data_IF_459520002147
#
_entry.id   IF_459520002147
#
_cell.length_a   1.000
_cell.length_b   1.000
_cell.length_c   1.000
_cell.angle_alpha   90.00
_cell.angle_beta   90.00
_cell.angle_gamma   90.00
#
_symmetry.space_group_name_H-M   'P 1'
#
loop_
_entity.id
_entity.type
_entity.pdbx_description
1 polymer ?
#
# COMPACT_ATOMS: atom_id res chain seq x y z
N UNK A 1 15.83 -4.83 -11.01
CA UNK A 1 15.15 -5.58 -11.50
C UNK A 1 13.85 -4.32 -12.02
N UNK A 2 13.02 -4.34 -13.49
CA UNK A 2 11.97 -3.49 -13.03
C UNK A 2 10.70 -4.65 -13.19
N UNK A 3 9.46 -3.97 -12.21
CA UNK A 3 8.39 -4.91 -12.29
C UNK A 3 7.63 -4.55 -13.20
N UNK A 4 7.37 -3.15 -13.44
CA UNK A 4 6.79 -2.72 -14.70
C UNK A 4 7.76 -1.47 -15.23
N UNK A 5 7.22 -0.81 -16.22
CA UNK A 5 7.85 0.55 -16.73
C UNK A 5 8.46 1.37 -15.60
N UNK A 6 7.54 1.79 -14.45
CA UNK A 6 8.08 2.83 -13.40
C UNK A 6 7.88 2.27 -12.10
N UNK A 7 8.09 1.31 -11.87
CA UNK A 7 8.18 0.40 -10.59
C UNK A 7 9.10 -1.02 -10.63
N UNK A 8 10.46 -1.03 -9.40
CA UNK A 8 10.73 -1.77 -9.46
C UNK A 8 11.60 -2.44 -8.38
N UNK A 9 11.59 -3.51 -8.73
CA UNK A 9 11.94 -4.77 -6.83
C UNK A 9 12.27 -3.89 -5.78
N UNK A 10 13.43 -3.10 -6.11
CA UNK A 10 14.03 -2.31 -5.10
C UNK A 10 13.18 -1.52 -4.22
N UNK A 11 12.68 -0.85 -5.23
CA UNK A 11 11.71 0.46 -4.30
C UNK A 11 10.51 -0.47 -3.89
N UNK A 12 9.53 -1.97 -4.05
CA UNK A 12 9.45 -2.10 -3.50
C UNK A 12 9.31 -3.21 -2.05
N UNK A 13 10.68 -3.28 -1.92
CA UNK A 13 11.21 -3.70 -0.62
C UNK A 13 12.19 -3.65 0.05
N UNK A 14 12.06 -1.85 -0.14
CA UNK A 14 12.48 -0.92 0.62
C UNK A 14 12.10 -1.23 2.27
N UNK A 15 12.81 -0.53 3.19
CA UNK A 15 12.21 -0.67 4.50
C UNK A 15 13.16 0.10 5.53
N UNK A 16 12.55 0.67 5.97
CA UNK A 16 13.92 1.99 6.86
C UNK A 16 13.36 1.35 8.14
N UNK A 17 12.87 0.67 8.86
CA UNK A 17 13.06 -0.68 9.89
C UNK A 17 13.71 -1.13 9.73
N UNK A 18 13.92 -2.35 8.47
CA UNK A 18 14.81 -3.21 8.04
C UNK A 18 16.30 -2.50 8.13
N UNK A 19 16.60 -1.10 7.58
CA UNK A 19 17.58 -0.93 7.65
C UNK A 19 18.14 -0.43 8.99
N UNK A 20 17.06 0.36 9.67
CA UNK A 20 17.73 0.08 11.08
C UNK A 20 17.89 -0.74 12.23
N UNK A 21 17.72 -1.45 11.68
CA UNK A 21 17.41 -3.15 13.07
C UNK A 21 18.41 -4.03 12.12
N UNK A 22 18.73 -4.20 10.95
CA UNK A 22 20.17 -4.70 10.53
C UNK A 22 19.48 -5.98 10.09
N UNK A 23 18.00 -6.07 9.52
CA UNK A 23 17.35 -6.66 9.44
C UNK A 23 17.00 -7.46 7.93
N UNK A 24 16.87 -8.39 7.53
CA UNK A 24 16.69 -8.89 6.00
C UNK A 24 15.26 -9.30 5.52
N UNK A 25 15.07 -8.30 4.42
CA UNK A 25 13.94 -8.18 4.08
C UNK A 25 13.60 -8.78 2.20
N UNK A 26 14.28 -9.38 2.12
CA UNK A 26 14.18 -10.23 0.90
C UNK A 26 13.01 -10.88 0.94
N UNK A 27 12.31 -10.95 -0.53
CA UNK A 27 11.09 -11.43 -1.20
C UNK A 27 11.87 -12.63 -1.55
N UNK A 28 10.90 -13.88 -1.25
CA UNK A 28 10.77 -15.10 -1.96
C UNK A 28 10.65 -15.25 -3.30
N UNK A 29 10.40 -16.24 -4.13
CA UNK A 29 10.01 -16.04 -5.86
C UNK A 29 8.36 -16.10 -6.16
N UNK A 30 7.31 -16.44 -4.97
CA UNK A 30 6.19 -16.45 -5.25
C UNK A 30 5.81 -14.74 -4.60
N UNK A 31 6.15 -14.21 -3.43
CA UNK A 31 6.34 -12.40 -3.02
C UNK A 31 6.85 -11.95 -4.27
N UNK A 32 7.65 -12.00 -4.95
CA UNK A 32 7.93 -11.13 -6.08
C UNK A 32 7.43 -11.35 -7.42
N UNK A 33 6.64 -12.09 -7.50
CA UNK A 33 5.34 -12.14 -8.70
C UNK A 33 3.88 -11.82 -7.89
N UNK A 34 3.82 -11.71 -6.85
CA UNK A 34 2.40 -11.22 -6.10
C UNK A 34 3.10 -9.50 -6.62
N UNK A 35 4.13 -9.17 -6.06
CA UNK A 35 4.74 -8.22 -6.42
C UNK A 35 4.39 -7.28 -7.28
N UNK A 36 4.42 -8.06 -8.58
CA UNK A 36 4.61 -7.70 -9.53
C UNK A 36 3.21 -7.47 -10.27
N UNK A 37 2.54 -8.63 -9.68
CA UNK A 37 0.91 -8.51 -10.36
C UNK A 37 0.56 -7.10 -9.62
N UNK A 38 0.57 -6.83 -8.16
CA UNK A 38 0.21 -5.53 -7.68
C UNK A 38 0.44 -4.31 -8.28
N UNK A 39 2.06 -3.73 -8.73
CA UNK A 39 2.60 -3.18 -9.60
C UNK A 39 1.71 -2.94 -11.23
N UNK A 40 1.53 -4.71 -11.92
CA UNK A 40 0.80 -3.93 -12.85
C UNK A 40 -0.63 -3.57 -13.11
N UNK A 41 -1.42 -4.59 -11.92
CA UNK A 41 -3.01 -3.79 -11.87
C UNK A 41 -3.18 -3.00 -10.66
N UNK A 42 -2.33 -2.33 -10.28
CA UNK A 42 -2.71 -1.05 -9.17
C UNK A 42 -2.01 -0.06 -9.81
N UNK A 43 -0.65 -0.27 -9.11
CA UNK A 43 0.58 1.50 -8.81
C UNK A 43 0.53 1.62 -10.26
N UNK A 44 1.27 0.31 -11.60
CA UNK A 44 1.11 1.11 -12.83
C UNK A 44 0.33 2.06 -13.60
N UNK A 45 -1.10 1.25 -13.37
CA UNK A 45 -2.04 2.39 -13.53
C UNK A 45 -2.64 3.30 -13.40
N UNK A 46 -2.25 3.84 -11.62
CA UNK A 46 -2.54 4.87 -11.10
C UNK A 46 -1.30 5.79 -11.25
N UNK A 47 -0.07 5.35 -11.69
CA UNK A 47 1.06 6.19 -11.95
C UNK A 47 0.83 6.60 -13.65
N UNK A 48 0.12 6.18 -14.09
CA UNK A 48 -0.51 5.96 -16.07
C UNK A 48 -1.64 7.71 -15.96
N UNK A 49 -2.55 7.28 -14.66
CA UNK A 49 -2.96 7.97 -15.07
C UNK A 49 -3.08 9.60 -14.55
N UNK A 50 -2.31 9.61 -12.99
CA UNK A 50 -1.87 11.26 -12.44
C UNK A 50 -0.49 11.27 -13.17
N UNK A 51 0.28 10.60 -13.91
CA UNK A 51 1.71 10.98 -14.73
C UNK A 51 2.27 11.52 -13.61
N UNK A 52 2.37 10.94 -12.41
CA UNK A 52 3.55 11.89 -11.86
C UNK A 52 3.85 10.49 -10.90
N UNK A 53 5.21 10.52 -9.89
CA UNK A 53 5.91 9.43 -9.70
C UNK A 53 4.57 8.99 -8.36
N UNK A 54 4.67 7.92 -8.29
CA UNK A 54 4.12 7.20 -7.18
C UNK A 54 4.84 6.99 -6.03
N UNK A 55 5.06 7.70 -4.45
CA UNK A 55 5.77 7.24 -3.20
C UNK A 55 5.32 5.80 -2.52
N UNK A 56 6.08 4.74 -2.95
CA UNK A 56 5.42 3.81 -2.31
C UNK A 56 6.43 3.37 -0.78
N UNK A 57 5.65 4.04 0.14
CA UNK A 57 5.91 4.14 1.72
C UNK A 57 6.19 2.79 2.35
N UNK A 58 5.73 1.82 2.12
CA UNK A 58 5.90 0.30 2.32
C UNK A 58 4.92 -0.77 0.99
N UNK A 59 6.40 -1.52 0.97
CA UNK A 59 5.46 -2.60 -0.15
C UNK A 59 5.94 -4.22 0.52
N UNK A 60 6.39 -5.13 0.33
CA UNK A 60 6.75 -6.33 1.25
C UNK A 60 7.41 -5.51 2.45
N UNK A 61 7.17 -6.80 3.01
CA UNK A 61 7.27 -7.26 4.59
C UNK A 61 8.03 -8.31 4.77
N UNK A 62 9.01 -8.91 4.91
CA UNK A 62 9.73 -9.98 5.72
C UNK A 62 8.34 -10.18 7.04
N UNK A 63 7.58 -11.46 7.40
CA UNK A 63 7.48 -11.35 8.72
C UNK A 63 8.11 -11.05 9.94
N UNK A 64 9.39 -11.21 9.98
CA UNK A 64 9.91 -10.28 11.10
C UNK A 64 9.82 -8.85 11.64
N UNK A 65 10.48 -8.09 9.79
CA UNK A 65 9.80 -6.91 9.88
C UNK A 65 8.78 -6.45 9.98
N UNK A 66 7.73 -6.90 9.51
CA UNK A 66 6.43 -6.66 9.86
C UNK A 66 5.87 -6.72 11.55
N UNK A 67 6.74 -7.95 12.34
CA UNK A 67 6.48 -8.02 13.62
C UNK A 67 6.67 -7.03 14.58
N UNK A 68 8.19 -6.36 13.91
CA UNK A 68 8.54 -5.21 14.82
C UNK A 68 7.99 -3.53 14.06
N UNK A 69 7.33 -3.39 13.55
CA UNK A 69 6.35 -2.81 12.93
C UNK A 69 5.00 -2.96 13.85
N UNK A 70 4.63 -4.04 14.09
CA UNK A 70 3.73 -3.90 14.69
C UNK A 70 2.33 -4.08 13.79
N UNK A 71 2.59 -4.82 13.02
CA UNK A 71 1.33 -5.12 11.87
C UNK A 71 1.00 -6.53 11.93
N UNK A 72 -0.02 -6.44 11.74
CA UNK A 72 -0.77 -8.04 11.34
C UNK A 72 -0.24 -9.61 11.12
N UNK A 73 -0.24 -10.46 11.68
CA UNK A 73 0.57 -11.30 11.37
C UNK A 73 0.08 -11.73 10.06
N UNK A 74 -0.78 -11.21 9.14
CA UNK A 74 -1.95 -11.65 8.48
C UNK A 74 -2.08 -10.80 7.31
N UNK A 75 -0.96 -10.01 7.42
CA UNK A 75 -1.16 -8.80 6.61
C UNK A 75 -0.70 -9.44 5.62
N UNK A 76 -1.16 -8.58 4.34
CA UNK A 76 -0.84 -8.93 2.75
C UNK A 76 0.41 -8.27 2.38
N UNK A 77 0.71 -7.00 2.99
CA UNK A 77 2.47 -6.90 2.82
C UNK A 77 3.46 -7.98 2.69
N UNK A 78 2.90 -8.97 4.12
CA UNK A 78 4.04 -10.03 4.17
C UNK A 78 3.93 -11.08 2.72
N UNK A 79 3.05 -11.20 1.99
CA UNK A 79 2.70 -11.69 0.82
C UNK A 79 2.79 -11.18 -0.76
N UNK A 80 3.63 -10.16 -0.36
CA UNK A 80 3.30 -9.35 -1.37
C UNK A 80 3.07 -8.13 -2.29
N UNK A 81 1.64 -8.61 -1.15
CA UNK A 81 -0.01 -8.43 -2.17
C UNK A 81 -0.35 -6.98 -1.76
N UNK A 82 0.42 -6.05 -1.03
CA UNK A 82 -0.17 -4.77 -0.41
C UNK A 82 0.98 -3.76 -0.64
N UNK A 83 0.71 -2.49 -0.70
CA UNK A 83 1.52 -1.25 -0.68
C UNK A 83 0.58 -0.13 0.02
N UNK A 84 1.43 0.53 0.49
CA UNK A 84 1.06 1.84 1.33
C UNK A 84 2.14 3.09 0.56
N UNK A 85 0.86 3.78 -0.37
CA UNK A 85 0.99 4.77 -1.26
C UNK A 85 0.83 6.57 -1.35
N UNK A 86 1.62 7.04 -1.79
CA UNK A 86 0.96 8.61 -1.52
C UNK A 86 1.37 8.90 -3.31
N UNK A 87 0.71 10.33 -3.46
CA UNK A 87 1.64 10.74 -5.08
C UNK A 87 1.76 12.39 -4.21
N UNK A 88 2.81 13.07 -4.43
CA UNK A 88 3.18 14.05 -4.18
C UNK A 88 2.12 15.28 -4.77
N UNK A 89 1.74 16.12 -4.13
CA UNK A 89 0.89 17.06 -4.75
C UNK A 89 -0.88 16.61 -4.76
N UNK A 90 -1.05 15.07 -4.63
CA UNK A 90 -2.47 14.87 -4.59
C UNK A 90 -3.09 14.52 -3.53
N UNK A 91 -4.17 15.24 -3.11
CA UNK A 91 -4.57 14.50 -1.79
C UNK A 91 -4.84 12.79 -1.81
N UNK A 92 -4.18 12.61 -0.95
CA UNK A 92 -4.46 11.15 -0.31
C UNK A 92 -6.25 10.59 -0.39
N UNK A 93 -7.10 11.39 0.22
CA UNK A 93 -8.16 11.17 -0.19
C UNK A 93 -8.72 10.92 -2.00
N UNK A 94 -8.29 11.61 -2.44
CA UNK A 94 -8.08 11.91 -4.49
C UNK A 94 -8.01 10.75 -4.82
N UNK A 95 -6.99 10.19 -4.56
CA UNK A 95 -6.24 8.71 -4.58
C UNK A 95 -7.19 8.07 -4.35
N UNK A 96 -7.43 7.63 -3.02
CA UNK A 96 -8.06 6.47 -2.80
C UNK A 96 -9.46 6.51 -3.85
N UNK A 97 -10.21 7.31 -4.07
CA UNK A 97 -11.26 7.75 -4.84
C UNK A 97 -10.83 7.22 -5.43
N UNK A 98 -10.01 7.57 -6.70
CA UNK A 98 -10.04 7.46 -8.39
C UNK A 98 -9.47 6.04 -8.01
N UNK A 99 -8.66 5.21 -6.94
CA UNK A 99 -8.74 3.84 -7.03
C UNK A 99 -9.94 3.14 -7.22
N UNK A 100 -10.73 3.12 -5.85
CA UNK A 100 -12.03 3.23 -5.81
C UNK A 100 -12.74 2.76 -7.00
N UNK A 101 -13.17 3.94 -7.58
CA UNK A 101 -13.95 4.07 -9.11
C UNK A 101 -13.25 3.15 -10.38
N UNK A 102 -12.11 2.98 -10.59
CA UNK A 102 -11.35 2.91 -11.62
C UNK A 102 -10.51 1.62 -11.70
N UNK A 103 -10.18 0.78 -10.54
CA UNK A 103 -9.54 -0.28 -10.33
C UNK A 103 -10.40 -1.39 -10.40
N UNK A 104 -9.81 -2.63 -10.02
CA UNK A 104 -9.97 -3.27 -8.98
C UNK A 104 -9.12 -4.01 -8.39
N UNK A 105 -9.08 -4.48 -6.67
CA UNK A 105 -8.69 -4.70 -5.54
C UNK A 105 -8.84 -5.72 -4.53
N UNK A 106 -8.17 -5.80 -3.62
CA UNK A 106 -9.12 -6.82 -2.55
C UNK A 106 -9.23 -5.94 -1.54
N UNK A 107 -8.50 -4.92 -0.87
CA UNK A 107 -8.99 -4.09 0.09
C UNK A 107 -7.96 -2.41 -0.25
N UNK A 108 -9.03 -1.30 0.54
CA UNK A 108 -8.04 -0.44 -0.29
C UNK A 108 -8.65 0.45 1.49
N UNK A 109 -7.59 1.02 1.75
CA UNK A 109 -8.16 2.01 2.78
C UNK A 109 -7.03 3.18 3.42
N UNK A 110 -7.77 4.37 3.15
CA UNK A 110 -7.46 5.58 3.48
C UNK A 110 -7.13 5.83 4.93
N UNK A 111 -5.39 5.29 5.16
CA UNK A 111 -5.34 5.25 6.08
C UNK A 111 -4.71 6.64 7.18
N UNK A 112 -4.99 7.53 8.27
CA UNK A 112 -5.02 8.42 9.41
C UNK A 112 -5.08 10.16 8.34
N UNK A 113 -5.86 10.01 7.64
CA UNK A 113 -6.28 11.13 6.87
C UNK A 113 -6.82 12.37 7.51
N UNK A 114 -6.27 13.14 7.66
CA UNK A 114 -6.98 14.93 7.83
C UNK A 114 -7.50 15.11 7.19
N UNK A 115 -8.75 15.66 7.06
CA UNK A 115 -9.23 17.04 6.52
C UNK A 115 -8.84 18.03 6.37
N UNK A 116 -8.32 18.67 5.31
CA UNK A 116 -7.94 19.52 4.97
C UNK A 116 -6.33 19.64 5.04
N UNK A 117 -6.29 18.79 5.00
CA UNK A 117 -4.35 17.74 5.27
C UNK A 117 -3.74 17.31 4.11
N UNK A 118 -3.92 17.92 3.08
CA UNK A 118 -3.69 17.08 1.73
C UNK A 118 -3.08 15.60 1.94
N UNK A 119 -1.85 15.74 2.29
CA UNK A 119 -0.67 15.07 2.60
C UNK A 119 -0.42 14.22 3.56
N UNK A 120 -1.62 14.63 4.35
CA UNK A 120 -1.59 13.72 6.10
C UNK A 120 -2.17 12.09 5.93
N UNK A 121 -1.82 11.58 6.61
CA UNK A 121 -1.76 9.50 6.33
C UNK A 121 -1.19 8.86 4.67
N UNK A 122 -1.68 8.20 4.74
CA UNK A 122 -1.45 7.28 3.11
C UNK A 122 -2.56 6.47 2.84
N UNK A 123 -2.39 6.04 1.36
CA UNK A 123 -3.50 5.02 0.99
C UNK A 123 -2.96 3.46 0.64
N UNK A 124 -3.66 2.95 1.70
CA UNK A 124 -2.88 0.93 1.59
C UNK A 124 -3.96 0.50 0.74
N UNK A 125 -3.52 -0.41 0.00
CA UNK A 125 -4.17 -1.08 -1.36
C UNK A 125 -3.28 -2.52 -1.30
N UNK A 126 -4.39 -3.44 -1.65
CA UNK A 126 -3.95 -4.37 -1.69
C UNK A 126 -4.41 -5.54 -3.01
N UNK A 127 -4.02 -6.25 -3.51
CA UNK A 127 -4.35 -6.72 -4.90
C UNK A 127 -3.92 -8.89 -4.99
N UNK A 128 -5.06 -9.12 -4.21
CA UNK A 128 -5.14 -10.84 -4.28
C UNK A 128 -6.09 -11.31 -5.37
N UNK A 129 -5.27 -11.78 -6.86
CA UNK A 129 -6.37 -12.17 -7.79
C UNK A 129 -7.49 -13.01 -7.63
N UNK A 130 -7.49 -13.79 -6.51
CA UNK A 130 -8.16 -15.34 -5.96
C UNK A 130 -9.48 -14.52 -4.89
N UNK A 131 -9.52 -12.91 -4.60
CA UNK A 131 -9.92 -12.26 -3.87
C UNK A 131 -10.19 -10.86 -4.42
N UNK A 132 -10.90 -10.50 -5.21
CA UNK A 132 -11.33 -9.25 -5.50
C UNK A 132 -12.34 -8.27 -5.04
N UNK A 133 -12.38 -8.29 -3.89
CA UNK A 133 -13.54 -8.17 -3.10
C UNK A 133 -14.19 -6.90 -2.60
N UNK A 134 -13.19 -5.70 -3.18
CA UNK A 134 -13.33 -4.23 -3.24
C UNK A 134 -13.79 -3.62 -2.17
N UNK A 135 -13.37 -4.10 -0.85
CA UNK A 135 -13.34 -3.61 0.11
C UNK A 135 -12.57 -2.04 0.82
N UNK A 136 -13.80 -1.02 1.07
CA UNK A 136 -13.24 -0.16 1.38
C UNK A 136 -13.48 0.32 2.94
N UNK A 137 -11.87 0.93 3.60
CA UNK A 137 -11.81 1.32 4.89
C UNK A 137 -11.26 2.32 4.90
N UNK A 138 -11.78 3.35 6.29
CA UNK A 138 -10.75 4.66 6.85
C UNK A 138 -10.50 4.21 7.87
N UNK A 139 -9.21 4.17 7.88
CA UNK A 139 -8.70 4.07 9.18
C UNK A 139 -8.46 5.36 11.00
N UNK A 140 -8.77 5.54 11.48
CA UNK A 140 -8.75 6.38 12.00
C UNK A 140 -8.37 6.51 13.56
N UNK A 141 -7.63 7.14 14.01
CA UNK A 141 -7.39 6.96 15.84
C UNK A 141 -8.56 7.70 16.69
N UNK A 142 -9.03 6.66 17.45
CA UNK A 142 -10.45 7.28 18.39
C UNK A 142 -9.48 6.56 19.61
N UNK A 143 -9.22 7.63 20.77
CA UNK A 143 -8.90 7.47 21.99
C UNK A 143 -7.27 6.36 22.31
N UNK A 144 -6.67 6.67 21.18
CA UNK A 144 -5.63 6.19 21.47
C UNK A 144 -5.42 5.07 20.42
N UNK A 145 -6.09 4.61 20.08
CA UNK A 145 -6.56 3.04 19.27
C UNK A 145 -7.06 3.37 17.57
N UNK A 146 -6.30 2.34 17.23
CA UNK A 146 -7.12 2.17 15.52
C UNK A 146 -8.31 1.99 15.20
N UNK A 147 -9.08 2.55 14.68
CA UNK A 147 -10.50 2.25 14.56
C UNK A 147 -10.88 2.05 12.86
N UNK A 148 -11.50 0.94 12.63
CA UNK A 148 -11.39 1.03 11.00
C UNK A 148 -13.03 1.31 10.82
N UNK A 149 -13.33 2.20 9.90
CA UNK A 149 -14.67 2.77 9.65
C UNK A 149 -15.43 2.23 8.19
N UNK A 150 -16.30 1.59 7.51
CA UNK A 150 -16.52 0.99 6.51
C UNK A 150 -16.68 2.10 5.47
N UNK A 151 -15.98 2.01 4.33
CA UNK A 151 -16.25 3.08 3.58
C UNK A 151 -15.04 4.05 3.52
N UNK A 152 -15.04 4.63 2.48
CA UNK A 152 -14.18 6.25 2.52
C UNK A 152 -14.61 7.79 2.96
N UNK A 153 -13.99 7.55 4.19
CA UNK A 153 -14.80 8.86 5.13
C UNK A 153 -13.43 9.80 4.94
N UNK A 154 -13.48 11.01 4.53
CA UNK A 154 -12.58 11.92 4.68
C UNK A 154 -13.35 13.76 5.46
#
# INVERSE_FOLDING_TARGET
MNLTANFTLSEMVKSDTALRHDMDNTPGETEIANLKTLCEKVLQPVRDYFKTGVKVNSGYRHPEVNAKVGGSKTSDHCRGQAADIEIPGIPNADLAVWIMDNLDYTQLILEFYTPGVPDSGWVHVSYDPANLKKQNLTATKRDGKTVYLPGLVA
#
